data_IF_463139695492
#
_entry.id   IF_463139695492
#
_cell.length_a   1.000
_cell.length_b   1.000
_cell.length_c   1.000
_cell.angle_alpha   90.00
_cell.angle_beta   90.00
_cell.angle_gamma   90.00
#
_symmetry.space_group_name_H-M   'P 1'
#
loop_
_entity.id
_entity.type
_entity.pdbx_description
1 polymer ?
#
# COMPACT_ATOMS: atom_id res chain seq x y z
N UNK A 1 -7.16 -17.83 3.68
CA UNK A 1 -6.23 -16.91 3.77
C UNK A 1 -4.37 -17.10 3.37
N UNK A 2 -3.88 -16.38 2.70
CA UNK A 2 -2.75 -16.97 2.36
C UNK A 2 -1.65 -15.68 2.04
N UNK A 3 -0.65 -16.27 2.54
CA UNK A 3 0.51 -15.17 2.06
C UNK A 3 1.25 -15.33 0.43
N UNK A 4 1.08 -14.04 -0.27
CA UNK A 4 1.83 -13.86 -1.37
C UNK A 4 3.05 -13.65 -1.55
N UNK A 5 3.86 -14.17 -2.56
CA UNK A 5 5.04 -13.96 -2.39
C UNK A 5 5.45 -12.75 -2.39
N UNK A 6 6.78 -11.91 -2.24
CA UNK A 6 6.73 -10.20 -1.84
C UNK A 6 7.89 -10.09 -3.11
N UNK A 7 6.96 -10.27 -4.56
CA UNK A 7 7.15 -10.15 -5.67
C UNK A 7 6.17 -9.33 -6.36
N UNK A 8 6.73 -8.02 -6.92
CA UNK A 8 5.77 -7.33 -7.52
C UNK A 8 4.96 -8.15 -8.55
N UNK A 9 5.30 -8.92 -9.65
CA UNK A 9 4.21 -9.77 -10.37
C UNK A 9 3.58 -10.46 -9.83
N UNK A 10 3.92 -11.37 -8.62
CA UNK A 10 3.01 -12.21 -7.83
C UNK A 10 1.97 -11.46 -7.29
N UNK A 11 2.11 -10.30 -6.76
CA UNK A 11 1.41 -9.23 -6.12
C UNK A 11 0.23 -8.77 -7.21
N UNK A 12 0.84 -8.18 -8.15
CA UNK A 12 -0.54 -8.13 -9.51
C UNK A 12 -1.25 -8.71 -9.23
N UNK A 13 -0.47 -10.53 -9.82
CA UNK A 13 -1.28 -11.51 -10.50
C UNK A 13 -2.08 -11.32 -9.30
N UNK A 14 -2.13 -11.58 -7.99
CA UNK A 14 -3.45 -11.87 -7.11
C UNK A 14 -4.13 -10.64 -7.73
N UNK A 15 -3.96 -9.17 -7.70
CA UNK A 15 -4.93 -8.43 -8.08
C UNK A 15 -5.77 -8.46 -9.06
N UNK A 16 -5.10 -8.90 -10.19
CA UNK A 16 -5.97 -8.84 -11.43
C UNK A 16 -6.81 -10.30 -11.02
N UNK A 17 -6.21 -11.09 -10.79
CA UNK A 17 -7.16 -12.55 -10.53
C UNK A 17 -8.34 -12.81 -9.35
N UNK A 18 -8.08 -12.33 -8.30
CA UNK A 18 -8.72 -12.38 -6.97
C UNK A 18 -9.03 -11.04 -6.23
N UNK A 19 -8.88 -9.91 -6.66
CA UNK A 19 -8.89 -8.89 -6.30
C UNK A 19 -7.85 -7.99 -5.16
N UNK A 20 -8.69 -7.10 -4.57
CA UNK A 20 -7.65 -6.76 -3.16
C UNK A 20 -7.23 -7.45 -2.09
N UNK A 21 -6.04 -7.26 -1.70
CA UNK A 21 -5.55 -7.74 -0.74
C UNK A 21 -5.29 -6.86 0.17
N UNK A 22 -4.54 -7.41 1.49
CA UNK A 22 -4.04 -6.94 3.00
C UNK A 22 -2.60 -6.62 2.36
N UNK A 23 -1.97 -5.58 2.91
CA UNK A 23 -0.89 -5.13 2.80
C UNK A 23 -0.26 -4.40 4.30
N UNK A 24 0.44 -4.71 5.41
CA UNK A 24 1.27 -4.59 6.27
C UNK A 24 2.31 -3.44 5.47
N UNK A 25 2.26 -2.46 6.23
CA UNK A 25 4.05 -1.42 5.72
C UNK A 25 3.94 -0.88 7.08
N UNK A 26 5.46 -0.03 6.83
CA UNK A 26 5.85 1.23 8.27
C UNK A 26 5.31 2.14 7.93
N UNK A 27 5.04 2.34 9.23
CA UNK A 27 4.27 4.03 8.55
C UNK A 27 5.45 4.96 9.71
N UNK A 28 5.77 6.05 9.11
CA UNK A 28 6.44 7.20 9.59
C UNK A 28 6.15 8.44 9.65
N UNK A 29 6.20 9.32 10.50
CA UNK A 29 5.91 10.17 10.75
C UNK A 29 5.47 11.09 9.50
N UNK A 30 6.13 11.18 8.75
CA UNK A 30 5.45 11.76 7.89
C UNK A 30 4.34 11.29 6.60
N UNK A 31 3.67 10.54 6.47
CA UNK A 31 2.72 9.46 6.42
C UNK A 31 1.49 10.19 6.81
N UNK A 32 1.14 10.47 7.74
CA UNK A 32 -0.24 11.44 8.40
C UNK A 32 -0.11 12.24 7.60
N UNK A 33 0.64 13.20 7.29
CA UNK A 33 0.62 14.29 6.02
C UNK A 33 0.43 14.15 4.60
N UNK A 34 0.01 13.03 4.55
CA UNK A 34 -0.15 12.82 3.00
C UNK A 34 -1.24 13.56 2.67
N UNK A 35 -1.19 14.10 1.51
CA UNK A 35 -2.29 14.91 0.35
C UNK A 35 -2.50 14.21 -0.49
N UNK A 36 -1.45 13.89 -1.76
CA UNK A 36 -1.37 13.17 -2.98
C UNK A 36 -0.35 13.04 -3.42
N UNK A 37 -0.71 12.20 -4.46
CA UNK A 37 0.55 12.09 -5.42
C UNK A 37 1.11 10.56 -4.94
N UNK A 38 2.72 10.38 -5.00
CA UNK A 38 2.79 9.13 -4.62
C UNK A 38 3.82 8.78 -3.77
N UNK A 39 3.52 8.58 -2.70
CA UNK A 39 4.39 8.64 -1.59
C UNK A 39 5.54 7.95 -1.25
N UNK A 40 6.75 8.64 -0.87
CA UNK A 40 7.68 8.29 -1.01
C UNK A 40 8.50 8.55 0.85
N UNK A 41 8.25 7.97 1.47
CA UNK A 41 9.32 8.30 2.90
C UNK A 41 10.36 9.15 2.62
N UNK A 42 10.55 10.01 3.55
CA UNK A 42 11.78 11.04 3.21
C UNK A 42 12.23 11.52 4.89
N UNK A 43 11.11 11.78 5.95
CA UNK A 43 11.58 12.14 6.94
C UNK A 43 11.04 11.53 7.83
N UNK A 44 10.73 11.33 9.22
CA UNK A 44 10.48 11.54 10.37
C UNK A 44 10.71 9.78 10.92
N UNK A 45 10.35 10.16 12.31
CA UNK A 45 10.63 8.54 12.90
C UNK A 45 9.44 7.42 12.94
N UNK A 46 9.69 5.98 12.87
CA UNK A 46 8.83 5.49 12.79
C UNK A 46 8.09 5.41 13.25
N UNK A 47 6.65 5.30 13.41
CA UNK A 47 5.39 5.03 14.49
C UNK A 47 4.99 3.81 14.34
N UNK A 48 5.53 2.79 13.57
CA UNK A 48 4.91 1.45 13.82
C UNK A 48 4.56 1.16 12.38
N UNK A 49 3.90 -0.34 12.97
CA UNK A 49 2.96 -1.40 11.19
C UNK A 49 1.82 -0.81 11.18
N UNK A 50 1.39 -0.96 10.26
CA UNK A 50 0.00 -0.67 9.77
C UNK A 50 -0.49 -1.42 8.92
N UNK A 51 -1.25 -2.33 8.81
CA UNK A 51 -2.42 -2.76 7.67
C UNK A 51 -3.18 -2.03 6.75
N UNK A 52 -3.32 -2.00 5.68
CA UNK A 52 -4.46 -1.36 4.55
C UNK A 52 -4.48 -2.07 3.60
N UNK A 53 -5.50 -1.78 2.68
CA UNK A 53 -5.69 -2.36 1.27
C UNK A 53 -5.46 -1.99 0.39
N UNK A 54 -4.40 -2.70 -0.28
CA UNK A 54 -3.83 -2.70 -1.36
C UNK A 54 -4.89 -3.30 -2.66
N UNK A 55 -5.35 -2.46 -3.74
CA UNK A 55 -6.35 -2.54 -4.92
C UNK A 55 -6.00 -2.45 -6.16
N UNK A 56 -4.76 -1.73 -6.83
CA UNK A 56 -4.16 -2.27 -7.72
C UNK A 56 -2.87 -1.24 -7.69
N UNK A 57 -2.51 -0.73 -8.94
CA UNK A 57 -1.11 -0.32 -9.34
C UNK A 57 -1.19 0.42 -10.38
N UNK A 58 -0.37 1.56 -10.69
CA UNK A 58 -0.25 2.26 -11.85
C UNK A 58 1.45 2.91 -11.91
N UNK A 59 1.17 4.03 -12.68
CA UNK A 59 2.44 4.90 -13.03
C UNK A 59 1.63 6.42 -12.84
N UNK A 60 3.21 7.38 -12.32
CA UNK A 60 2.25 8.93 -12.12
C UNK A 60 3.52 9.59 -12.33
N UNK A 61 3.73 10.33 -13.54
CA UNK A 61 4.76 10.84 -13.80
C UNK A 61 5.50 10.42 -13.76
N UNK A 62 6.08 9.01 -14.43
CA UNK A 62 7.06 8.07 -14.03
C UNK A 62 7.31 7.06 -12.91
N UNK A 63 6.76 7.60 -12.17
CA UNK A 63 7.05 6.77 -10.46
C UNK A 63 5.86 5.80 -10.73
N UNK A 64 6.34 4.58 -10.30
CA UNK A 64 5.34 3.24 -10.15
C UNK A 64 4.43 3.29 -8.58
N UNK A 65 2.94 2.49 -8.69
CA UNK A 65 2.89 2.77 -7.41
C UNK A 65 2.24 2.03 -6.91
N UNK A 66 1.52 1.44 -5.61
CA UNK A 66 0.48 0.35 -5.68
C UNK A 66 -0.65 1.69 -5.17
N UNK A 67 -1.99 1.61 -5.42
CA UNK A 67 -3.35 2.29 -4.94
C UNK A 67 -3.80 1.58 -4.15
N UNK A 68 -3.40 2.04 -2.97
CA UNK A 68 -3.85 1.82 -1.26
C UNK A 68 -5.23 2.14 -0.59
N UNK A 69 -6.16 1.73 -0.25
CA UNK A 69 -7.05 2.11 0.58
C UNK A 69 -6.84 2.41 2.45
N UNK A 70 -6.44 3.28 2.72
CA UNK A 70 -6.53 3.15 4.02
C UNK A 70 -7.59 3.17 5.17
N UNK A 71 -7.94 3.00 6.07
CA UNK A 71 -8.76 2.78 7.33
C UNK A 71 -9.12 3.50 8.35
N UNK A 72 -8.83 5.07 7.88
CA UNK A 72 -8.87 5.96 8.43
C UNK A 72 -9.36 7.09 7.54
N UNK A 73 -10.34 8.23 8.58
CA UNK A 73 -11.09 9.03 7.85
C UNK A 73 -11.00 9.32 6.49
N UNK A 74 -11.81 9.41 5.41
CA UNK A 74 -11.89 10.00 4.30
C UNK A 74 -11.51 11.87 4.01
N UNK A 75 -11.18 11.82 5.17
CA UNK A 75 -10.67 13.47 5.01
C UNK A 75 -9.23 13.72 4.76
N UNK A 76 -8.63 11.84 5.50
CA UNK A 76 -7.21 11.97 5.20
C UNK A 76 -6.78 11.49 3.94
N UNK A 77 -5.46 12.03 3.49
CA UNK A 77 -4.95 11.41 2.12
C UNK A 77 -5.65 12.12 0.81
N UNK A 78 -5.95 11.39 -0.20
CA UNK A 78 -6.54 11.63 -1.36
C UNK A 78 -8.25 10.35 -0.95
N UNK A 79 -9.02 11.06 0.27
CA UNK A 79 -10.03 10.96 0.24
C UNK A 79 -10.31 9.51 0.42
N UNK A 80 -9.34 9.23 1.59
CA UNK A 80 -8.97 7.73 2.19
C UNK A 80 -8.49 7.09 1.67
N UNK A 81 -7.38 7.60 0.39
CA UNK A 81 -6.45 6.67 -0.67
C UNK A 81 -5.23 7.30 -0.42
N UNK A 82 -4.35 6.25 -0.85
CA UNK A 82 -3.02 6.96 -0.71
C UNK A 82 -2.00 6.06 -2.37
N UNK A 83 -1.33 6.61 -2.33
CA UNK A 83 -0.22 5.66 -3.66
C UNK A 83 0.64 5.91 -2.96
N UNK A 84 1.40 4.50 -2.66
CA UNK A 84 3.03 4.69 -2.27
C UNK A 84 3.97 3.77 -3.34
N UNK A 85 4.80 4.29 -3.36
CA UNK A 85 6.24 3.92 -4.21
C UNK A 85 5.87 2.27 -4.22
N UNK A 86 5.91 1.57 -5.50
CA UNK A 86 6.23 0.25 -6.08
C UNK A 86 7.28 -0.29 -6.91
N UNK A 87 7.68 -1.43 -6.50
CA UNK A 87 8.84 -2.54 -6.74
C UNK A 87 10.61 -2.28 -6.23
N UNK A 88 10.14 -1.35 -4.99
CA UNK A 88 11.60 -1.19 -3.97
C UNK A 88 11.36 -1.92 -2.87
N UNK A 89 9.84 -2.38 -2.51
CA UNK A 89 9.62 -2.63 -1.24
C UNK A 89 9.99 -1.59 0.03
N UNK A 90 9.42 -0.51 -0.46
CA UNK A 90 9.30 0.73 0.09
C UNK A 90 8.32 0.42 1.59
N UNK A 91 9.18 1.25 2.75
CA UNK A 91 8.75 0.71 4.12
C UNK A 91 7.41 -0.63 4.06
N UNK A 92 8.58 -1.70 3.24
CA UNK A 92 7.78 -3.32 3.72
C UNK A 92 6.99 -3.13 2.78
N UNK A 93 6.55 -2.44 1.80
CA UNK A 93 5.09 -2.96 1.03
C UNK A 93 4.77 -3.64 0.83
N UNK A 94 5.82 -4.21 0.10
CA UNK A 94 6.00 -5.81 -0.39
C UNK A 94 6.05 -6.80 0.14
N UNK A 95 6.43 -6.98 1.44
CA UNK A 95 6.98 -7.95 2.23
C UNK A 95 6.17 -8.76 2.82
N UNK A 96 4.74 -7.92 3.03
CA UNK A 96 3.84 -8.76 3.78
C UNK A 96 2.47 -8.35 3.42
N UNK A 97 1.96 -9.48 2.48
CA UNK A 97 0.91 -9.38 1.53
C UNK A 97 -0.43 -10.65 1.64
N UNK A 98 -1.38 -9.97 2.28
CA UNK A 98 -2.22 -11.24 2.19
C UNK A 98 -3.25 -11.34 1.24
N UNK A 99 -3.91 -12.46 0.87
CA UNK A 99 -4.84 -12.57 0.10
C UNK A 99 -5.89 -13.74 1.04
N UNK A 100 -6.83 -13.64 -0.05
CA UNK A 100 -8.26 -14.75 0.34
C UNK A 100 -9.14 -14.28 1.99
N UNK A 101 -8.94 -12.82 1.88
CA UNK A 101 -9.42 -12.16 3.32
C UNK A 101 -11.21 -12.53 3.35
N UNK A 102 -11.57 -12.91 4.45
CA UNK A 102 -12.99 -12.78 4.00
C UNK A 102 -13.69 -12.18 4.45
N UNK A 103 -14.77 -11.60 3.24
CA UNK A 103 -16.10 -10.40 3.82
C UNK A 103 -16.05 -10.84 5.03
N UNK A 104 -16.41 -9.61 5.35
CA UNK A 104 -17.44 -9.54 7.46
C UNK A 104 -18.44 -8.03 6.61
#
# INVERSE_FOLDING_TARGET
MYSIAADEDAIKHELMTNGPVEADFEVYADFPTYKSGVYQHVSGALLGGHAIKMMGWGEENGIPYWLCANSWNTDWGDEGYFKILRGENHCGIESDIVAGIPKI
#
